data_IF_010480820478
#
_entry.id   IF_010480820478
#
_cell.length_a   1.000
_cell.length_b   1.000
_cell.length_c   1.000
_cell.angle_alpha   90.00
_cell.angle_beta   90.00
_cell.angle_gamma   90.00
#
_symmetry.space_group_name_H-M   'P 1'
#
loop_
_entity.id
_entity.type
_entity.pdbx_description
1 polymer ?
#
# COMPACT_ATOMS: atom_id res chain seq x y z
N UNK A 1 62.68 42.72 -70.47
CA UNK A 1 61.23 43.21 -70.75
C UNK A 1 61.03 42.72 -69.30
N UNK A 2 60.53 43.39 -68.01
CA UNK A 2 60.31 43.43 -66.61
C UNK A 2 60.58 42.13 -66.27
N UNK A 3 61.42 42.31 -64.99
CA UNK A 3 61.59 42.72 -63.44
C UNK A 3 61.47 41.25 -62.89
N UNK A 4 62.37 40.93 -62.04
CA UNK A 4 62.24 40.43 -60.89
C UNK A 4 63.76 40.39 -59.85
N UNK A 5 63.21 40.20 -58.90
CA UNK A 5 63.70 40.07 -57.37
C UNK A 5 64.77 41.43 -56.40
N UNK A 6 64.89 41.20 -55.53
CA UNK A 6 65.52 41.59 -54.23
C UNK A 6 66.57 42.60 -53.81
N UNK A 7 66.30 43.32 -52.88
CA UNK A 7 66.21 42.60 -51.13
C UNK A 7 66.56 44.25 -50.74
N UNK A 8 66.39 43.60 -49.37
CA UNK A 8 66.90 44.45 -47.63
C UNK A 8 66.00 45.82 -47.65
N UNK A 9 65.99 46.34 -46.56
CA UNK A 9 66.33 45.43 -45.39
C UNK A 9 66.37 46.92 -44.25
N UNK A 10 65.67 46.73 -42.93
CA UNK A 10 65.61 47.96 -41.92
C UNK A 10 64.19 48.02 -41.27
N UNK A 11 63.78 48.22 -40.20
CA UNK A 11 64.07 47.48 -39.24
C UNK A 11 63.29 48.29 -38.01
N UNK A 12 62.51 48.30 -37.18
CA UNK A 12 62.21 48.36 -35.60
C UNK A 12 61.97 47.54 -34.64
N UNK A 13 62.36 47.47 -33.56
CA UNK A 13 61.91 46.51 -32.80
C UNK A 13 60.77 47.12 -31.79
N UNK A 14 59.42 46.21 -31.48
CA UNK A 14 58.73 46.78 -30.25
C UNK A 14 58.74 45.44 -29.33
N UNK A 15 59.07 45.69 -27.65
CA UNK A 15 59.04 44.88 -27.16
C UNK A 15 57.96 44.23 -26.76
N UNK A 16 57.68 43.01 -26.63
CA UNK A 16 56.47 42.16 -26.54
C UNK A 16 56.47 42.37 -24.81
N UNK A 17 55.65 43.41 -24.56
CA UNK A 17 54.55 43.36 -22.81
C UNK A 17 53.75 41.71 -22.96
N UNK A 18 54.31 41.07 -21.83
CA UNK A 18 53.39 39.91 -21.38
C UNK A 18 52.34 40.25 -20.97
N UNK A 19 51.32 40.08 -21.85
CA UNK A 19 49.98 40.51 -21.13
C UNK A 19 49.38 39.31 -20.49
N UNK A 20 48.94 39.41 -19.06
CA UNK A 20 48.73 38.83 -18.32
C UNK A 20 47.34 38.28 -18.89
N UNK A 21 46.30 37.92 -19.36
CA UNK A 21 44.99 36.64 -19.72
C UNK A 21 44.19 37.29 -18.22
N UNK A 22 43.50 38.45 -18.12
CA UNK A 22 41.93 38.84 -17.12
C UNK A 22 41.69 37.41 -17.17
N UNK A 23 41.35 36.35 -16.38
CA UNK A 23 40.29 35.86 -16.67
C UNK A 23 38.94 36.54 -16.12
N UNK A 24 38.21 35.96 -17.57
CA UNK A 24 36.79 37.15 -17.25
C UNK A 24 36.18 36.61 -16.08
N UNK A 25 34.95 36.75 -15.49
CA UNK A 25 33.96 36.29 -14.68
C UNK A 25 33.22 35.08 -14.94
N UNK A 26 33.08 35.25 -16.33
CA UNK A 26 32.10 34.45 -17.31
C UNK A 26 33.40 33.07 -17.09
N UNK A 27 34.47 32.72 -17.68
CA UNK A 27 35.52 31.98 -17.75
C UNK A 27 35.49 31.30 -16.22
N UNK A 28 35.83 31.99 -14.97
CA UNK A 28 35.38 31.36 -14.27
C UNK A 28 34.32 30.35 -13.55
N UNK A 29 32.83 31.09 -13.77
CA UNK A 29 31.57 30.22 -13.94
C UNK A 29 31.72 28.87 -15.00
N UNK A 30 31.74 28.99 -15.70
CA UNK A 30 32.05 27.48 -16.77
C UNK A 30 32.88 26.64 -16.34
N UNK A 31 34.56 27.54 -15.75
CA UNK A 31 35.51 26.17 -15.17
C UNK A 31 34.92 25.77 -13.79
N UNK A 32 33.91 26.35 -12.68
CA UNK A 32 33.66 25.71 -11.65
C UNK A 32 32.29 25.01 -12.04
N UNK A 33 31.42 25.10 -13.16
CA UNK A 33 30.56 24.47 -13.43
C UNK A 33 30.83 23.13 -14.07
N UNK A 34 32.32 23.38 -15.05
CA UNK A 34 32.39 22.29 -15.54
C UNK A 34 33.17 21.30 -14.14
N UNK A 35 33.71 21.84 -13.21
CA UNK A 35 34.50 21.25 -12.10
C UNK A 35 33.42 20.03 -11.55
N UNK A 36 32.09 20.90 -11.30
CA UNK A 36 30.99 20.52 -10.82
C UNK A 36 30.53 19.38 -11.74
N UNK A 37 30.75 19.17 -12.47
CA UNK A 37 29.61 18.11 -13.53
C UNK A 37 30.84 17.06 -13.88
N UNK A 38 32.15 17.20 -13.87
CA UNK A 38 33.32 16.31 -13.46
C UNK A 38 33.42 15.61 -12.41
N UNK A 39 33.25 16.54 -11.39
CA UNK A 39 33.28 15.87 -9.76
C UNK A 39 31.44 14.83 -9.84
N UNK A 40 30.94 15.61 -10.33
CA UNK A 40 29.44 14.79 -10.11
C UNK A 40 29.37 13.31 -11.29
N UNK A 41 30.29 13.43 -12.26
CA UNK A 41 30.23 12.17 -13.39
C UNK A 41 31.59 11.46 -12.54
N UNK A 42 32.41 11.77 -11.85
CA UNK A 42 33.49 11.16 -11.40
C UNK A 42 33.14 10.41 -10.15
N UNK A 43 31.67 11.02 -9.49
CA UNK A 43 31.18 10.36 -7.87
C UNK A 43 30.10 9.19 -8.89
N UNK A 44 29.72 9.62 -10.00
CA UNK A 44 28.45 9.14 -10.17
C UNK A 44 29.37 7.53 -10.74
N UNK A 45 30.72 7.56 -11.57
CA UNK A 45 31.36 6.22 -12.19
C UNK A 45 31.75 5.39 -10.68
N UNK A 46 32.10 6.24 -9.59
CA UNK A 46 33.08 5.94 -8.69
C UNK A 46 31.39 4.88 -7.72
N UNK A 47 30.51 5.63 -7.92
CA UNK A 47 28.93 4.62 -7.00
C UNK A 47 28.83 3.20 -7.80
N UNK A 48 29.02 3.96 -9.29
CA UNK A 48 28.40 2.71 -9.99
C UNK A 48 29.73 2.08 -10.35
N UNK A 49 31.14 2.15 -9.86
CA UNK A 49 32.27 1.19 -9.68
C UNK A 49 32.48 0.51 -8.51
N UNK A 50 31.63 0.73 -8.02
CA UNK A 50 31.67 0.08 -6.20
C UNK A 50 31.57 -0.93 -6.38
N UNK A 51 32.04 -1.82 -5.58
CA UNK A 51 31.48 -3.42 -5.74
C UNK A 51 30.33 -3.01 -4.78
N UNK A 52 29.16 -4.12 -4.81
CA UNK A 52 28.29 -4.11 -4.05
C UNK A 52 28.82 -4.71 -2.72
N UNK A 53 29.69 -5.09 -2.04
CA UNK A 53 30.18 -5.83 -0.90
C UNK A 53 30.99 -4.61 -0.64
N UNK A 54 31.49 -3.22 -0.47
CA UNK A 54 31.75 -2.19 -0.12
C UNK A 54 31.08 -1.58 1.03
N UNK A 55 29.81 -1.53 1.05
CA UNK A 55 28.87 -1.13 1.77
C UNK A 55 28.73 -1.98 3.42
N UNK A 56 28.56 -3.53 2.51
CA UNK A 56 28.45 -4.62 3.93
C UNK A 56 30.00 -4.42 4.88
N UNK A 57 31.13 -4.63 3.70
CA UNK A 57 32.66 -3.87 4.84
C UNK A 57 33.09 -2.97 5.59
N UNK A 58 31.79 -1.89 5.26
CA UNK A 58 31.76 -0.87 6.15
C UNK A 58 31.12 -0.35 7.38
N UNK A 59 29.87 -1.90 6.80
CA UNK A 59 29.13 -1.64 7.98
C UNK A 59 29.50 -2.62 9.01
N UNK A 60 29.74 -3.59 8.17
CA UNK A 60 30.59 -4.80 9.03
C UNK A 60 31.80 -4.00 9.91
N UNK A 61 32.64 -3.78 9.40
CA UNK A 61 34.18 -3.43 10.54
C UNK A 61 32.97 -2.38 11.48
N UNK A 62 31.74 -1.25 11.09
CA UNK A 62 31.93 -0.78 12.22
C UNK A 62 30.73 -1.48 13.08
N UNK A 63 29.98 -1.86 12.70
CA UNK A 63 28.87 -2.92 13.46
C UNK A 63 29.02 -4.18 14.18
N UNK A 64 30.25 -4.87 13.68
CA UNK A 64 30.64 -6.23 13.45
C UNK A 64 29.94 -7.00 12.65
N UNK A 65 30.20 -8.35 12.71
CA UNK A 65 29.55 -9.54 11.97
C UNK A 65 27.75 -9.58 11.72
N UNK A 66 27.01 -9.13 11.02
CA UNK A 66 26.07 -9.45 10.61
C UNK A 66 25.22 -10.24 10.89
N UNK A 67 24.37 -10.74 12.30
CA UNK A 67 23.71 -11.89 12.43
C UNK A 67 22.99 -12.74 11.12
N UNK A 68 23.36 -13.64 10.90
CA UNK A 68 22.88 -15.10 9.89
C UNK A 68 21.49 -14.20 9.75
N UNK A 69 21.08 -14.32 8.16
CA UNK A 69 19.88 -14.12 8.03
C UNK A 69 19.15 -15.42 8.47
N UNK A 70 17.89 -15.57 8.66
CA UNK A 70 17.12 -16.51 9.29
C UNK A 70 17.04 -17.89 8.57
N UNK A 71 17.18 -17.68 7.14
CA UNK A 71 16.90 -19.00 6.10
C UNK A 71 18.50 -19.33 6.48
N UNK A 72 19.56 -18.56 6.45
CA UNK A 72 21.38 -19.24 6.69
C UNK A 72 21.40 -19.87 8.16
N UNK A 73 20.68 -19.27 9.16
CA UNK A 73 20.92 -20.00 10.12
C UNK A 73 19.85 -21.14 10.24
N UNK A 74 18.91 -21.14 9.60
CA UNK A 74 17.65 -22.63 9.63
C UNK A 74 18.74 -23.47 8.57
N UNK A 75 19.28 -22.94 7.80
CA UNK A 75 20.10 -24.16 6.96
C UNK A 75 21.27 -24.88 7.40
N UNK A 76 21.97 -23.88 8.54
CA UNK A 76 22.99 -24.54 9.44
C UNK A 76 22.39 -25.35 10.72
N UNK A 77 21.74 -24.79 11.03
CA UNK A 77 20.44 -25.91 11.47
C UNK A 77 20.21 -27.20 11.15
N UNK A 78 20.26 -27.40 9.91
CA UNK A 78 20.21 -28.43 9.14
C UNK A 78 18.34 -28.57 8.82
N UNK A 79 17.13 -27.78 8.13
CA UNK A 79 16.43 -27.41 8.07
C UNK A 79 16.50 -27.86 6.75
N UNK A 80 15.59 -28.06 6.04
CA UNK A 80 15.36 -28.47 4.70
C UNK A 80 13.68 -28.05 4.38
N UNK A 81 13.09 -27.87 2.98
CA UNK A 81 11.88 -27.69 2.56
C UNK A 81 11.16 -29.49 2.75
N UNK A 82 10.11 -28.72 3.08
CA UNK A 82 9.18 -30.44 3.32
C UNK A 82 7.97 -30.06 2.74
N UNK A 83 7.39 -28.52 3.07
CA UNK A 83 5.68 -28.93 2.62
C UNK A 83 5.68 -27.79 1.96
N UNK A 84 4.94 -27.38 0.59
CA UNK A 84 4.83 -26.30 0.08
C UNK A 84 4.16 -25.36 0.61
N UNK A 85 5.00 -24.13 0.16
CA UNK A 85 4.50 -23.12 0.93
C UNK A 85 3.24 -22.27 0.06
N UNK A 86 1.88 -21.44 0.37
CA UNK A 86 1.32 -20.96 -0.02
C UNK A 86 1.42 -19.55 0.16
N UNK A 87 1.87 -18.32 -0.58
CA UNK A 87 1.69 -17.10 -0.06
C UNK A 87 0.12 -16.54 -0.68
N UNK A 88 -0.39 -15.72 0.80
CA UNK A 88 -1.69 -14.98 0.27
C UNK A 88 -1.43 -13.49 0.29
N UNK A 89 -1.29 -12.27 -0.06
CA UNK A 89 -1.08 -11.10 -0.61
C UNK A 89 -2.44 -10.29 0.63
N UNK A 90 -2.16 -9.27 1.33
CA UNK A 90 -2.60 -8.49 1.97
C UNK A 90 -3.37 -7.56 0.46
N UNK A 91 -4.11 -6.42 0.99
CA UNK A 91 -4.81 -5.44 0.14
C UNK A 91 -3.49 -4.83 -0.22
N UNK A 92 -3.77 -4.35 -1.39
CA UNK A 92 -2.92 -2.84 -2.19
C UNK A 92 -0.96 -3.72 -2.78
N UNK A 93 -0.91 -4.74 -1.90
CA UNK A 93 0.33 -5.57 -2.06
C UNK A 93 0.86 -6.34 -3.19
N UNK A 94 -0.41 -6.60 -4.20
CA UNK A 94 -0.40 -7.23 -5.21
C UNK A 94 -0.31 -6.37 -6.64
N UNK A 95 0.68 -6.87 -7.76
CA UNK A 95 0.57 -5.99 -8.45
C UNK A 95 -0.58 -5.86 -9.20
N UNK A 96 -1.13 -5.12 -10.52
CA UNK A 96 -2.13 -4.84 -10.90
C UNK A 96 -1.95 -4.40 -12.83
N UNK A 97 -1.77 -5.09 -13.74
CA UNK A 97 -1.52 -4.63 -15.18
C UNK A 97 -2.60 -4.59 -15.60
N UNK A 98 -2.80 -3.38 -17.13
CA UNK A 98 -3.91 -3.08 -17.84
C UNK A 98 -3.51 -3.76 -19.01
N UNK A 99 -4.86 -4.49 -19.34
CA UNK A 99 -4.95 -5.63 -20.48
C UNK A 99 -6.15 -4.70 -21.45
N UNK A 100 -6.90 -3.63 -21.12
CA UNK A 100 -7.70 -2.86 -21.60
C UNK A 100 -7.83 -2.30 -20.95
N UNK A 101 -8.01 -0.54 -22.01
CA UNK A 101 -8.24 0.70 -21.73
C UNK A 101 -8.07 1.74 -22.61
N UNK A 102 -8.98 2.80 -22.09
CA UNK A 102 -9.32 4.18 -22.95
C UNK A 102 -7.89 4.50 -23.64
N UNK A 103 -8.31 5.36 -24.21
CA UNK A 103 -7.30 6.32 -25.41
C UNK A 103 -6.41 7.10 -24.45
N UNK A 104 -6.88 7.39 -23.33
CA UNK A 104 -5.98 8.05 -22.18
C UNK A 104 -4.78 6.81 -21.79
N UNK A 105 -5.05 5.32 -21.66
CA UNK A 105 -4.03 4.75 -21.39
C UNK A 105 -3.52 3.99 -22.48
N UNK A 106 -2.88 4.66 -23.74
CA UNK A 106 -2.46 4.32 -25.06
C UNK A 106 -1.08 4.08 -24.45
N UNK A 107 -0.38 2.91 -25.23
CA UNK A 107 1.09 2.63 -24.51
C UNK A 107 0.95 1.78 -23.77
N UNK A 108 -0.11 1.80 -22.37
CA UNK A 108 0.24 0.84 -21.25
C UNK A 108 -0.52 -0.38 -21.52
N UNK A 109 -0.63 -1.33 -22.71
CA UNK A 109 -0.90 -2.52 -22.58
C UNK A 109 0.17 -3.53 -21.90
N UNK A 110 -0.05 -4.31 -20.83
CA UNK A 110 0.72 -5.03 -19.87
C UNK A 110 1.59 -4.35 -19.02
N UNK A 111 1.80 -3.37 -18.86
CA UNK A 111 1.50 -2.02 -18.00
C UNK A 111 1.56 -2.22 -16.19
N UNK A 112 2.25 -2.94 -15.82
CA UNK A 112 1.71 -2.37 -14.16
C UNK A 112 1.24 -0.73 -13.34
N UNK A 113 0.02 -0.96 -13.90
CA UNK A 113 -0.58 0.37 -12.93
C UNK A 113 -0.55 0.44 -11.37
N UNK A 114 -0.16 -0.46 -10.82
CA UNK A 114 0.08 -0.98 -9.31
C UNK A 114 1.16 -1.98 -9.22
N UNK A 115 2.21 -1.28 -8.16
CA UNK A 115 3.15 -2.55 -8.03
C UNK A 115 4.69 -2.39 -8.83
N UNK A 116 4.88 -1.02 -9.22
CA UNK A 116 5.34 -1.58 -10.32
C UNK A 116 6.28 0.13 -10.42
N UNK A 117 7.00 0.54 -11.49
CA UNK A 117 7.82 2.30 -11.59
C UNK A 117 6.71 3.01 -11.54
N UNK A 118 6.19 3.97 -10.56
CA UNK A 118 5.18 5.51 -10.30
C UNK A 118 5.65 6.20 -11.82
N UNK A 119 5.92 6.51 -12.80
CA UNK A 119 6.81 7.07 -13.63
C UNK A 119 5.03 7.19 -14.02
N UNK A 120 4.17 6.18 -14.77
CA UNK A 120 3.61 6.60 -15.48
C UNK A 120 2.06 7.37 -14.69
N UNK A 121 1.93 6.75 -12.94
CA UNK A 121 1.02 7.56 -12.73
C UNK A 121 1.01 8.97 -12.51
N UNK A 122 2.21 9.20 -12.48
CA UNK A 122 2.56 10.99 -12.22
C UNK A 122 2.19 11.30 -13.56
N UNK A 123 2.12 10.85 -14.90
CA UNK A 123 1.97 11.35 -15.95
C UNK A 123 0.40 11.45 -16.26
N UNK A 124 -0.28 10.70 -16.01
CA UNK A 124 -1.83 10.46 -16.02
C UNK A 124 -2.94 10.29 -15.20
N UNK A 125 -3.22 11.65 -14.21
CA UNK A 125 -3.10 10.88 -12.39
C UNK A 125 -4.85 10.73 -12.68
N UNK A 126 -5.41 11.54 -13.71
CA UNK A 126 -7.02 10.66 -13.90
C UNK A 126 -7.19 9.91 -14.73
N UNK A 127 -6.62 9.54 -15.66
CA UNK A 127 -6.49 8.02 -16.48
C UNK A 127 -6.02 7.21 -15.72
N UNK A 128 -5.50 6.91 -14.39
CA UNK A 128 -5.08 6.20 -13.35
C UNK A 128 -6.32 6.16 -13.02
N UNK A 129 -6.91 7.06 -11.89
CA UNK A 129 -7.74 6.86 -11.33
C UNK A 129 -8.91 5.91 -11.94
N UNK A 130 -9.61 6.72 -13.31
CA UNK A 130 -10.70 5.94 -14.11
C UNK A 130 -10.51 4.75 -14.29
N UNK A 131 -9.01 4.07 -14.54
CA UNK A 131 -8.61 2.74 -14.84
C UNK A 131 -8.69 1.70 -13.85
N UNK A 132 -8.03 2.54 -12.86
CA UNK A 132 -8.09 1.49 -11.02
C UNK A 132 -9.55 1.65 -10.56
N UNK A 133 -10.47 2.06 -10.65
CA UNK A 133 -11.80 2.34 -9.85
C UNK A 133 -12.30 1.29 -10.84
N UNK A 134 -13.20 0.33 -10.18
CA UNK A 134 -14.56 -0.41 -9.95
C UNK A 134 -15.47 0.05 -10.28
N UNK A 135 -16.78 -0.48 -11.62
CA UNK A 135 -18.01 -0.27 -11.75
C UNK A 135 -18.86 -0.09 -10.24
N UNK A 136 -19.81 0.96 -10.40
CA UNK A 136 -20.46 1.44 -8.96
C UNK A 136 -21.73 0.91 -8.75
N UNK A 137 -21.75 0.03 -9.67
CA UNK A 137 -23.08 -0.97 -9.55
C UNK A 137 -22.60 -2.42 -9.81
N UNK A 138 -21.69 -3.09 -10.38
CA UNK A 138 -21.43 -4.34 -10.55
C UNK A 138 -20.09 -4.62 -9.38
N UNK A 139 -19.47 -3.62 -9.56
CA UNK A 139 -18.07 -3.33 -8.35
C UNK A 139 -16.99 -4.61 -9.32
N UNK A 140 -17.56 -4.73 -10.63
CA UNK A 140 -16.11 -5.00 -11.84
C UNK A 140 -15.59 -4.26 -12.34
N UNK A 141 -15.05 -4.19 -13.40
CA UNK A 141 -13.84 -3.28 -13.95
C UNK A 141 -15.11 -2.93 -14.96
N UNK A 142 -15.02 -1.84 -15.48
CA UNK A 142 -15.82 -0.77 -15.90
C UNK A 142 -15.61 -1.14 -17.42
N UNK A 143 -16.68 -0.99 -18.01
CA UNK A 143 -16.26 -0.73 -19.54
C UNK A 143 -15.47 -0.32 -20.45
N UNK A 144 -15.01 -0.96 -21.52
CA UNK A 144 -13.35 -0.64 -21.93
C UNK A 144 -12.77 -0.81 -21.30
N UNK A 145 -12.23 -0.94 -20.14
CA UNK A 145 -11.12 -1.07 -19.13
C UNK A 145 -11.36 -3.26 -18.53
N UNK A 146 -10.05 -3.51 -18.70
CA UNK A 146 -9.54 -4.47 -18.15
C UNK A 146 -8.18 -4.58 -17.72
N UNK A 147 -8.44 -4.90 -16.12
CA UNK A 147 -6.97 -5.04 -15.16
C UNK A 147 -6.86 -5.64 -14.17
N UNK A 148 -6.04 -7.01 -14.68
CA UNK A 148 -5.42 -8.02 -14.06
C UNK A 148 -4.25 -8.06 -12.94
N UNK A 149 -4.38 -9.11 -11.93
CA UNK A 149 -3.69 -9.34 -10.61
C UNK A 149 -2.19 -9.92 -11.52
N UNK A 150 -1.13 -9.66 -11.52
CA UNK A 150 0.13 -9.98 -12.09
C UNK A 150 0.54 -11.34 -11.41
N UNK A 151 0.98 -12.47 -11.82
CA UNK A 151 0.73 -13.60 -11.91
C UNK A 151 2.04 -13.61 -11.39
N UNK A 152 2.36 -15.07 -10.61
CA UNK A 152 3.65 -15.73 -10.02
C UNK A 152 4.12 -14.85 -8.74
N UNK A 153 5.74 -15.63 -8.38
CA UNK A 153 6.08 -14.71 -7.32
C UNK A 153 6.53 -13.57 -7.58
N UNK A 154 6.03 -12.86 -8.65
CA UNK A 154 6.77 -11.38 -9.04
C UNK A 154 5.30 -10.84 -8.68
N UNK A 155 4.84 -11.31 -8.51
CA UNK A 155 3.49 -10.32 -7.71
C UNK A 155 3.09 -9.36 -6.93
N UNK A 156 4.17 -9.76 -5.97
CA UNK A 156 4.49 -9.51 -4.67
C UNK A 156 5.75 -9.71 -4.28
N UNK A 157 6.58 -9.70 -4.49
CA UNK A 157 7.94 -9.90 -4.09
C UNK A 157 8.41 -8.35 -4.14
N UNK A 158 8.33 -7.36 -4.96
CA UNK A 158 9.01 -6.36 -4.85
C UNK A 158 7.50 -5.29 -5.56
N UNK A 159 7.25 -4.47 -4.63
CA UNK A 159 6.14 -3.55 -4.85
C UNK A 159 6.48 -2.44 -5.50
N UNK A 160 8.00 -2.01 -5.08
CA UNK A 160 8.39 -0.54 -5.58
C UNK A 160 9.74 -0.82 -4.70
N UNK A 161 10.83 -0.51 -6.02
CA UNK A 161 12.67 -0.25 -6.14
C UNK A 161 12.22 0.21 -4.36
N UNK A 162 13.01 -0.47 -3.20
CA UNK A 162 13.34 -0.56 -1.83
C UNK A 162 12.14 -0.83 -0.83
N UNK A 163 10.91 -1.53 -1.64
CA UNK A 163 9.85 -1.43 -0.91
C UNK A 163 9.62 -3.16 -0.79
N UNK A 164 10.20 -4.12 -0.01
CA UNK A 164 9.67 -5.75 -0.31
C UNK A 164 8.30 -5.99 0.53
N UNK A 165 7.72 -6.80 0.16
CA UNK A 165 6.73 -6.94 0.72
C UNK A 165 6.58 -9.14 0.93
N UNK A 166 7.10 -9.83 -0.27
CA UNK A 166 7.30 -10.99 0.41
C UNK A 166 9.14 -11.48 -0.18
N UNK A 167 9.61 -10.31 -0.82
CA UNK A 167 10.75 -10.93 -1.37
C UNK A 167 12.31 -11.37 -0.30
N UNK A 168 12.02 -10.48 0.70
CA UNK A 168 12.98 -11.47 2.36
C UNK A 168 12.29 -12.54 2.28
N UNK A 169 11.06 -12.94 2.56
CA UNK A 169 10.80 -14.43 3.09
C UNK A 169 11.31 -15.01 2.27
N UNK A 170 10.42 -15.28 0.39
CA UNK A 170 10.99 -15.84 -0.67
C UNK A 170 12.47 -16.10 -0.61
N UNK A 171 13.69 -14.91 -0.36
CA UNK A 171 14.63 -15.51 -0.20
C UNK A 171 15.30 -16.16 0.93
N UNK A 172 14.33 -16.24 2.23
CA UNK A 172 14.93 -16.55 3.21
C UNK A 172 14.61 -18.17 2.97
N UNK A 173 13.54 -18.87 2.48
CA UNK A 173 12.86 -20.43 2.29
C UNK A 173 14.06 -20.78 0.92
N UNK A 174 14.51 -19.88 0.24
CA UNK A 174 15.65 -20.32 -0.96
C UNK A 174 16.36 -20.90 -0.19
N UNK A 175 16.95 -20.42 0.76
CA UNK A 175 17.74 -21.02 1.62
C UNK A 175 18.13 -22.04 2.10
N UNK A 176 16.72 -23.04 2.34
CA UNK A 176 16.51 -24.16 3.06
C UNK A 176 15.89 -25.14 1.80
N UNK A 177 16.02 -24.74 0.54
CA UNK A 177 15.49 -25.64 -0.57
C UNK A 177 14.13 -25.33 -0.88
N UNK A 178 13.78 -24.48 -0.78
CA UNK A 178 12.49 -23.92 -1.75
C UNK A 178 12.66 -23.32 -2.74
N UNK A 179 11.94 -23.51 -3.91
CA UNK A 179 12.30 -23.01 -5.34
C UNK A 179 10.63 -22.83 -5.96
N UNK A 180 10.93 -22.27 -6.89
CA UNK A 180 9.23 -21.63 -7.44
C UNK A 180 8.22 -23.03 -7.54
N UNK A 181 8.57 -24.05 -7.89
CA UNK A 181 8.14 -25.70 -8.06
C UNK A 181 7.39 -25.51 -6.76
N UNK A 182 7.89 -25.26 -5.62
CA UNK A 182 6.92 -25.18 -4.40
C UNK A 182 7.05 -24.15 -3.49
N UNK A 183 6.66 -23.33 -4.35
CA UNK A 183 6.21 -21.78 -3.68
C UNK A 183 5.10 -21.10 -4.46
N UNK A 184 3.65 -21.19 -3.97
CA UNK A 184 2.86 -20.33 -4.74
C UNK A 184 2.32 -19.06 -4.13
N UNK A 185 2.28 -17.95 -5.14
CA UNK A 185 2.01 -16.94 -4.89
C UNK A 185 0.29 -16.91 -5.40
N UNK A 186 -0.70 -16.75 -4.45
CA UNK A 186 -1.74 -16.43 -4.97
C UNK A 186 -2.49 -15.34 -4.89
N UNK A 187 -2.29 -14.67 -5.81
CA UNK A 187 -2.26 -13.51 -6.28
C UNK A 187 -3.99 -13.33 -6.45
N UNK A 188 -4.69 -12.43 -6.30
CA UNK A 188 -5.69 -11.84 -6.87
C UNK A 188 -6.08 -10.35 -6.59
N UNK A 189 -7.13 -9.85 -7.40
CA UNK A 189 -7.45 -7.99 -7.71
C UNK A 189 -8.00 -8.07 -6.20
N UNK A 190 -7.13 -7.30 -5.33
CA UNK A 190 -7.43 -6.95 -3.97
C UNK A 190 -8.55 -5.48 -4.14
N UNK A 191 -9.22 -5.18 -5.38
CA UNK A 191 -9.68 -4.54 -5.64
C UNK A 191 -11.73 -4.71 -4.77
N UNK A 192 -11.46 -6.40 -5.84
CA UNK A 192 -12.41 -6.65 -5.98
C UNK A 192 -13.20 -7.37 -4.51
N UNK A 193 -14.56 -7.54 -4.07
CA UNK A 193 -15.55 -8.13 -3.36
C UNK A 193 -14.74 -9.76 -3.61
N UNK A 194 -14.50 -10.92 -2.44
CA UNK A 194 -14.15 -11.98 -2.71
C UNK A 194 -14.94 -12.70 -3.44
N UNK A 195 -16.01 -12.67 -3.30
CA UNK A 195 -16.97 -13.61 -4.28
C UNK A 195 -16.66 -13.19 -5.98
N UNK A 196 -16.43 -11.54 -6.27
CA UNK A 196 -16.29 -11.41 -7.33
C UNK A 196 -14.80 -11.60 -7.84
N UNK A 197 -13.84 -11.81 -7.28
CA UNK A 197 -12.57 -12.58 -8.08
C UNK A 197 -12.74 -14.16 -8.48
N UNK A 198 -13.45 -14.72 -7.74
CA UNK A 198 -14.10 -16.11 -8.63
C UNK A 198 -15.10 -15.89 -9.94
N UNK A 199 -16.21 -14.74 -10.11
CA UNK A 199 -17.16 -14.45 -10.71
C UNK A 199 -15.73 -13.94 -12.11
N UNK A 200 -15.15 -12.72 -11.81
CA UNK A 200 -14.03 -12.57 -13.15
C UNK A 200 -13.22 -13.45 -13.49
N UNK A 201 -12.42 -13.80 -12.14
CA UNK A 201 -10.84 -14.41 -12.79
C UNK A 201 -10.99 -15.96 -12.56
N UNK A 202 -11.87 -16.59 -11.90
CA UNK A 202 -12.04 -17.94 -11.34
C UNK A 202 -10.74 -17.95 -10.15
N UNK A 203 -10.47 -16.98 -9.60
CA UNK A 203 -9.35 -16.79 -8.52
C UNK A 203 -9.05 -18.02 -7.32
N UNK A 204 -10.80 -18.28 -7.02
CA UNK A 204 -11.14 -19.04 -6.07
C UNK A 204 -10.57 -20.78 -6.40
N UNK A 205 -11.01 -20.74 -7.35
CA UNK A 205 -11.29 -21.76 -8.35
C UNK A 205 -9.63 -22.18 -8.72
N UNK A 206 -8.78 -21.19 -9.19
CA UNK A 206 -7.48 -21.06 -9.45
C UNK A 206 -6.66 -21.46 -8.13
N UNK A 207 -6.57 -20.69 -7.28
CA UNK A 207 -6.28 -21.25 -5.93
C UNK A 207 -6.47 -23.09 -5.46
N UNK A 208 -7.42 -23.49 -5.44
CA UNK A 208 -8.09 -24.71 -5.10
C UNK A 208 -7.11 -25.74 -5.87
N UNK A 209 -7.05 -25.52 -7.29
CA UNK A 209 -6.30 -26.06 -8.13
C UNK A 209 -4.84 -26.52 -8.30
N UNK A 210 -4.30 -25.37 -7.85
CA UNK A 210 -3.11 -24.74 -7.41
C UNK A 210 -2.73 -26.06 -6.19
N UNK A 211 -3.48 -25.61 -5.07
CA UNK A 211 -2.72 -26.31 -3.71
C UNK A 211 -2.98 -27.89 -4.64
N UNK A 212 -4.08 -28.40 -5.13
CA UNK A 212 -4.33 -29.84 -5.19
C UNK A 212 -3.31 -30.45 -6.01
N UNK A 213 -3.07 -29.45 -7.03
CA UNK A 213 -1.71 -29.39 -7.71
C UNK A 213 -0.03 -30.00 -6.65
N UNK A 214 -0.03 -29.14 -5.87
CA UNK A 214 0.52 -29.09 -5.39
C UNK A 214 1.30 -30.35 -4.11
N UNK A 215 -0.41 -30.64 -3.36
CA UNK A 215 -0.18 -31.66 -2.54
C UNK A 215 0.17 -32.90 -3.49
N UNK A 216 -0.29 -33.17 -4.59
CA UNK A 216 0.19 -34.15 -5.54
C UNK A 216 1.40 -34.10 -6.03
N UNK A 217 1.93 -33.74 -6.44
CA UNK A 217 3.30 -33.36 -6.73
C UNK A 217 4.34 -33.28 -5.69
N UNK A 218 4.02 -33.42 -4.49
CA UNK A 218 5.44 -33.10 -3.23
C UNK A 218 5.17 -34.23 -2.32
N UNK A 219 4.47 -35.52 -2.99
CA UNK A 219 3.89 -36.87 -2.73
C UNK A 219 3.10 -36.90 -1.75
N UNK A 220 2.18 -36.36 -1.78
CA UNK A 220 0.93 -35.63 -0.63
C UNK A 220 1.18 -35.00 0.77
N UNK A 221 2.51 -33.92 0.50
CA UNK A 221 2.20 -33.47 1.70
C UNK A 221 1.31 -32.18 1.31
N UNK A 222 0.74 -31.97 2.47
CA UNK A 222 -0.32 -30.42 2.75
C UNK A 222 0.24 -29.57 2.72
N UNK A 223 0.18 -28.54 2.10
CA UNK A 223 0.74 -27.04 2.04
C UNK A 223 0.33 -26.61 3.20
N UNK A 224 1.68 -25.52 3.44
CA UNK A 224 1.49 -24.29 4.59
C UNK A 224 1.23 -23.23 3.64
N UNK A 225 0.24 -22.60 4.77
CA UNK A 225 -0.69 -21.40 4.15
C UNK A 225 0.08 -19.82 5.05
N UNK A 226 0.59 -18.75 3.98
CA UNK A 226 1.11 -17.96 5.03
C UNK A 226 0.56 -16.70 4.31
N UNK A 227 -1.30 -16.54 5.38
CA UNK A 227 -1.53 -15.28 4.77
C UNK A 227 -1.13 -13.95 5.37
N UNK A 228 -1.36 -12.97 5.03
CA UNK A 228 -1.11 -11.57 5.21
C UNK A 228 -1.73 -10.31 5.45
N UNK A 229 -2.61 -9.91 6.25
CA UNK A 229 -3.58 -8.89 6.54
C UNK A 229 -4.65 -9.03 6.00
N UNK A 230 -5.24 -8.34 5.07
CA UNK A 230 -6.70 -8.59 4.54
C UNK A 230 -6.69 -9.97 3.64
N UNK A 231 -5.31 -11.02 2.97
CA UNK A 231 -5.11 -11.77 2.63
C UNK A 231 -5.43 -12.86 3.37
N UNK A 232 -5.54 -12.79 4.85
CA UNK A 232 -6.11 -13.84 6.10
C UNK A 232 -7.22 -14.02 5.98
N UNK A 233 -8.20 -12.94 5.76
CA UNK A 233 -9.72 -12.59 5.78
C UNK A 233 -10.23 -13.24 4.18
N UNK A 234 -9.26 -12.91 2.91
CA UNK A 234 -9.57 -13.95 2.17
C UNK A 234 -9.45 -15.37 1.74
N UNK A 235 -7.92 -15.96 2.75
CA UNK A 235 -8.04 -17.07 2.54
C UNK A 235 -9.18 -18.08 3.89
N UNK A 236 -10.16 -16.95 4.71
CA UNK A 236 -10.64 -17.75 5.50
C UNK A 236 -11.65 -17.73 4.67
N UNK A 237 -12.26 -16.57 3.92
CA UNK A 237 -13.42 -16.83 2.93
C UNK A 237 -13.22 -18.03 1.73
N UNK A 238 -11.72 -18.36 1.39
CA UNK A 238 -11.54 -19.60 0.41
C UNK A 238 -11.74 -20.89 1.01
N UNK A 239 -10.86 -21.06 2.22
CA UNK A 239 -11.15 -22.30 3.35
C UNK A 239 -13.22 -22.87 3.54
N UNK A 240 -14.08 -21.64 3.57
CA UNK A 240 -15.08 -22.01 3.64
C UNK A 240 -16.14 -22.20 2.30
N UNK A 241 -15.56 -21.27 1.63
CA UNK A 241 -15.86 -21.82 -0.27
C UNK A 241 -15.56 -22.49 -0.51
N UNK A 242 -14.12 -23.50 -0.36
CA UNK A 242 -13.66 -24.23 -1.29
C UNK A 242 -14.60 -25.88 -0.62
N UNK A 243 -14.59 -25.95 0.38
CA UNK A 243 -15.95 -27.22 1.28
C UNK A 243 -17.10 -26.77 1.23
N UNK A 244 -17.94 -25.61 0.88
CA UNK A 244 -18.98 -25.32 0.57
C UNK A 244 -19.64 -26.20 -0.85
N UNK A 245 -20.79 -26.78 -0.88
CA UNK A 245 -21.49 -27.34 -2.30
C UNK A 245 -21.33 -26.12 -3.11
N UNK A 246 -21.04 -26.75 -4.49
CA UNK A 246 -22.07 -25.98 -5.77
C UNK A 246 -23.50 -26.11 -5.94
N UNK A 247 -23.75 -25.33 -6.56
CA UNK A 247 -23.17 -24.15 -7.52
C UNK A 247 -22.25 -23.28 -6.76
N UNK A 248 -22.84 -22.44 -4.78
CA UNK A 248 -22.28 -21.72 -4.51
C UNK A 248 -20.66 -21.25 -3.68
N UNK A 249 -20.26 -22.73 -3.35
CA UNK A 249 -19.16 -23.08 -3.38
C UNK A 249 -17.88 -23.27 -4.36
N UNK A 250 -17.12 -24.22 -4.10
CA UNK A 250 -15.70 -25.03 -4.75
C UNK A 250 -15.88 -26.11 -4.92
N UNK A 251 -16.87 -26.89 -3.97
CA UNK A 251 -17.28 -28.24 -4.12
C UNK A 251 -16.19 -29.55 -3.71
N UNK A 252 -15.19 -28.74 -2.71
CA UNK A 252 -14.22 -29.41 -2.43
C UNK A 252 -14.67 -30.65 -1.43
N UNK A 253 -15.83 -30.51 -0.81
CA UNK A 253 -16.35 -31.24 0.43
C UNK A 253 -15.68 -31.36 1.49
N UNK A 254 -16.10 -31.53 2.65
CA UNK A 254 -15.93 -30.63 4.03
C UNK A 254 -14.53 -31.46 4.67
N UNK A 255 -14.15 -31.98 3.80
CA UNK A 255 -12.60 -32.73 4.40
C UNK A 255 -11.66 -31.83 3.41
N UNK A 256 -12.04 -31.18 2.73
CA UNK A 256 -11.16 -30.54 1.58
C UNK A 256 -9.75 -29.66 2.14
N UNK A 257 -10.04 -28.91 3.18
CA UNK A 257 -8.83 -28.27 4.09
C UNK A 257 -8.20 -29.11 4.98
N UNK A 258 -8.93 -30.01 4.94
CA UNK A 258 -8.21 -30.96 6.32
C UNK A 258 -7.16 -31.92 5.30
N UNK A 259 -7.53 -32.13 4.55
CA UNK A 259 -6.92 -33.29 3.29
C UNK A 259 -5.65 -32.22 2.51
N UNK A 260 -5.87 -30.80 2.25
CA UNK A 260 -5.17 -30.36 1.49
C UNK A 260 -3.92 -29.34 2.06
N UNK A 261 -4.83 -28.78 3.67
CA UNK A 261 -3.84 -27.56 4.27
C UNK A 261 -2.72 -28.26 5.52
N UNK A 262 -1.55 -28.31 6.03
CA UNK A 262 -0.81 -28.41 7.00
C UNK A 262 -1.19 -27.36 8.55
N UNK A 263 -0.88 -26.62 7.98
CA UNK A 263 -0.93 -25.16 8.55
C UNK A 263 -1.58 -23.96 7.84
N UNK A 264 -1.70 -22.93 8.74
CA UNK A 264 -2.16 -21.70 8.09
C UNK A 264 -1.34 -20.49 9.30
N UNK A 265 -0.30 -20.01 8.70
CA UNK A 265 0.83 -19.28 9.45
C UNK A 265 0.19 -17.86 9.34
N UNK A 266 -0.77 -16.88 10.02
CA UNK A 266 -1.55 -15.53 9.83
C UNK A 266 -0.36 -14.71 10.24
N UNK A 267 -0.41 -13.78 9.11
CA UNK A 267 0.59 -12.52 9.65
C UNK A 267 -0.35 -11.27 9.62
N UNK A 268 -0.33 -11.04 11.09
CA UNK A 268 -1.44 -9.71 10.53
C UNK A 268 -2.86 -9.59 10.31
N UNK A 269 -3.68 -11.00 10.84
CA UNK A 269 -4.92 -11.17 10.25
C UNK A 269 -5.88 -10.11 10.84
N UNK A 270 -6.55 -9.21 10.30
CA UNK A 270 -7.80 -8.37 10.96
C UNK A 270 -9.45 -9.11 11.19
N UNK A 271 -9.09 -10.43 11.85
CA UNK A 271 -10.93 -11.26 11.76
C UNK A 271 -11.58 -10.36 11.65
N UNK A 272 -11.92 -9.46 13.00
CA UNK A 272 -12.85 -8.64 13.40
C UNK A 272 -12.87 -7.00 12.64
N UNK A 273 -11.79 -6.97 11.80
CA UNK A 273 -11.65 -5.55 11.19
C UNK A 273 -10.74 -4.69 11.61
N UNK A 274 -10.76 -3.56 11.52
CA UNK A 274 -9.69 -2.52 11.57
C UNK A 274 -10.07 -1.44 11.91
N UNK A 275 -9.76 -0.33 12.76
CA UNK A 275 -10.40 0.85 12.56
C UNK A 275 -9.88 1.90 11.07
N UNK A 276 -8.69 1.59 11.02
CA UNK A 276 -7.95 2.39 9.50
C UNK A 276 -8.95 2.08 8.49
N UNK A 277 -9.52 1.03 8.20
CA UNK A 277 -10.06 0.66 7.20
C UNK A 277 -10.93 1.42 6.73
N UNK A 278 -11.55 2.17 8.05
CA UNK A 278 -13.01 3.20 7.77
C UNK A 278 -12.30 4.69 7.71
N UNK A 279 -11.37 5.29 8.08
CA UNK A 279 -10.59 6.34 7.88
C UNK A 279 -9.71 6.35 6.57
N UNK A 280 -9.66 4.72 5.95
CA UNK A 280 -9.23 4.78 4.63
C UNK A 280 -10.37 5.38 3.64
N UNK A 281 -11.59 4.33 4.13
CA UNK A 281 -12.52 4.72 2.89
C UNK A 281 -13.23 6.55 3.47
N UNK A 282 -12.49 7.00 4.58
CA UNK A 282 -13.23 8.26 4.17
C UNK A 282 -12.64 9.57 4.10
N UNK A 283 -11.50 9.67 4.32
CA UNK A 283 -10.13 10.50 4.06
C UNK A 283 -9.16 10.23 3.31
N UNK A 284 -9.83 8.51 2.15
CA UNK A 284 -8.12 7.94 1.96
C UNK A 284 -7.15 8.33 2.47
N UNK A 285 -7.04 8.34 3.61
CA UNK A 285 -5.97 7.91 5.06
C UNK A 285 -5.21 6.96 4.84
N UNK A 286 -4.62 6.00 3.66
CA UNK A 286 -3.97 5.26 3.62
C UNK A 286 -2.52 5.67 4.34
N UNK A 287 -1.73 5.38 5.03
CA UNK A 287 0.00 6.00 5.43
C UNK A 287 0.29 5.46 3.87
N UNK A 288 -0.28 4.99 3.03
CA UNK A 288 0.60 5.08 1.80
C UNK A 288 0.26 6.00 0.89
N UNK A 289 -0.72 6.58 1.04
CA UNK A 289 -0.70 8.28 0.55
C UNK A 289 0.05 9.13 1.03
N UNK A 290 1.06 9.00 2.45
CA UNK A 290 1.63 9.62 3.43
C UNK A 290 2.93 9.31 2.78
N UNK A 291 2.90 7.99 1.92
CA UNK A 291 4.54 7.31 1.64
C UNK A 291 4.10 7.87 0.08
N UNK A 292 3.42 7.91 -0.54
CA UNK A 292 3.14 9.19 -1.65
C UNK A 292 3.64 10.52 -1.78
N UNK A 293 2.94 11.06 -0.64
CA UNK A 293 3.70 12.07 -0.36
C UNK A 293 4.82 12.13 0.49
N UNK A 294 4.67 11.61 0.62
CA UNK A 294 6.71 11.17 1.20
C UNK A 294 7.91 10.89 0.17
N UNK A 295 7.31 10.62 -0.84
CA UNK A 295 8.40 10.08 -2.36
C UNK A 295 8.43 11.17 -3.05
N UNK A 296 7.29 12.17 -3.39
CA UNK A 296 6.64 13.26 -4.10
C UNK A 296 6.02 14.63 -3.55
N UNK A 297 6.82 15.13 -2.50
CA UNK A 297 6.74 15.98 -1.66
C UNK A 297 6.23 17.40 -2.69
N UNK A 298 6.70 17.47 -3.66
CA UNK A 298 6.35 18.81 -4.44
C UNK A 298 5.01 18.67 -5.44
N UNK A 299 4.37 17.26 -5.35
CA UNK A 299 3.26 17.13 -6.08
C UNK A 299 1.84 17.51 -5.26
N UNK A 300 1.90 17.41 -4.44
CA UNK A 300 1.03 17.61 -3.35
C UNK A 300 0.71 19.33 -2.21
N UNK A 301 2.44 19.34 -2.06
CA UNK A 301 2.25 20.99 -1.77
C UNK A 301 2.21 22.29 -2.87
N UNK A 302 1.65 21.68 -4.07
CA UNK A 302 1.06 22.74 -4.93
C UNK A 302 -0.46 23.04 -5.24
N UNK A 303 -0.90 24.02 -3.97
CA UNK A 303 -1.87 24.36 -3.96
C UNK A 303 -3.06 24.52 -5.08
N UNK A 304 -2.53 24.20 -6.26
CA UNK A 304 -3.77 24.39 -6.98
C UNK A 304 -4.23 22.73 -7.79
N UNK A 305 -4.28 21.72 -7.31
CA UNK A 305 -4.76 20.65 -7.31
C UNK A 305 -5.28 20.43 -5.69
N UNK A 306 -5.19 20.86 -5.16
CA UNK A 306 -5.46 20.65 -3.04
C UNK A 306 -6.70 20.09 -2.62
N UNK A 307 -8.21 20.10 -3.81
CA UNK A 307 -9.47 19.30 -3.68
C UNK A 307 -10.07 18.25 -4.18
N UNK A 308 -9.89 18.77 -5.71
CA UNK A 308 -10.06 17.91 -6.77
C UNK A 308 -9.66 16.41 -6.71
N UNK A 309 -8.38 16.68 -6.42
CA UNK A 309 -7.77 15.20 -6.78
C UNK A 309 -7.92 14.56 -5.64
N UNK A 310 -8.13 14.81 -4.74
CA UNK A 310 -8.81 13.97 -3.44
C UNK A 310 -9.77 13.13 -3.29
N UNK A 311 -10.91 14.29 -3.91
CA UNK A 311 -12.11 13.89 -4.24
C UNK A 311 -11.96 12.65 -5.24
N UNK A 312 -11.22 12.93 -6.55
CA UNK A 312 -11.20 11.30 -7.28
C UNK A 312 -10.59 10.38 -6.70
N UNK A 313 -9.67 10.30 -5.75
CA UNK A 313 -9.09 9.43 -5.19
C UNK A 313 -10.27 8.81 -4.08
N UNK A 314 -10.89 9.53 -3.22
CA UNK A 314 -11.79 9.08 -2.66
C UNK A 314 -12.85 8.43 -3.24
N UNK A 315 -13.25 9.16 -4.05
CA UNK A 315 -14.51 7.97 -5.34
C UNK A 315 -13.71 6.73 -5.36
N UNK A 316 -12.93 6.62 -6.25
CA UNK A 316 -12.17 5.30 -6.23
C UNK A 316 -12.13 4.25 -5.37
N UNK A 317 -11.28 4.87 -4.43
CA UNK A 317 -11.25 3.84 -2.96
C UNK A 317 -12.53 3.33 -2.40
N UNK A 318 -13.49 4.18 -2.67
CA UNK A 318 -14.49 3.84 -2.15
C UNK A 318 -15.06 2.74 -3.31
N UNK A 319 -15.18 2.46 -4.50
CA UNK A 319 -15.26 1.46 -5.56
C UNK A 319 -14.81 0.01 -5.21
N UNK A 320 -13.19 0.46 -4.42
CA UNK A 320 -12.99 -1.04 -3.85
C UNK A 320 -13.33 -2.13 -2.87
N UNK A 321 -14.12 -2.70 -3.36
CA UNK A 321 -15.20 -3.84 -2.23
C UNK A 321 -14.55 -4.26 -1.75
N UNK A 322 -13.54 -4.89 -1.96
CA UNK A 322 -12.19 -5.85 -0.95
C UNK A 322 -12.38 -4.87 0.46
N UNK A 323 -12.54 -3.57 0.23
CA UNK A 323 -12.06 -3.13 1.96
C UNK A 323 -12.86 -3.22 2.85
N UNK A 324 -14.21 -3.69 2.47
CA UNK A 324 -15.51 -4.03 3.22
C UNK A 324 -15.38 -4.85 4.11
N UNK A 325 -14.90 -5.89 3.81
CA UNK A 325 -14.19 -6.94 4.25
C UNK A 325 -13.51 -6.69 6.23
N UNK A 326 -12.71 -5.49 6.14
CA UNK A 326 -12.20 -5.00 7.16
C UNK A 326 -12.61 -3.83 8.22
N UNK A 327 -13.66 -3.99 7.55
CA UNK A 327 -14.51 -3.43 8.43
C UNK A 327 -15.22 -3.44 10.12
N UNK A 328 -14.98 -2.84 11.27
CA UNK A 328 -15.03 -3.43 12.47
C UNK A 328 -16.32 -4.31 12.30
N UNK A 329 -16.17 -5.19 13.33
CA UNK A 329 -17.04 -5.98 13.14
C UNK A 329 -17.30 -6.38 14.62
N UNK A 330 -18.55 -6.64 15.63
CA UNK A 330 -18.94 -6.84 16.75
C UNK A 330 -18.72 -5.58 17.61
N UNK A 331 -19.24 -4.82 16.88
CA UNK A 331 -19.89 -3.28 17.44
C UNK A 331 -18.91 -2.34 18.49
N UNK A 332 -19.56 -2.03 19.33
CA UNK A 332 -19.07 -1.18 20.74
C UNK A 332 -18.70 -2.31 22.07
N UNK A 333 -19.40 -3.34 21.78
CA UNK A 333 -18.98 -4.35 22.58
C UNK A 333 -17.68 -5.14 22.70
N UNK A 334 -17.44 -5.32 20.89
CA UNK A 334 -15.59 -5.68 20.70
C UNK A 334 -14.67 -4.28 20.95
N UNK A 335 -15.17 -3.02 20.23
CA UNK A 335 -14.37 -1.84 19.85
C UNK A 335 -14.30 -0.78 20.44
N UNK A 336 -15.00 -0.71 21.87
CA UNK A 336 -14.70 0.25 22.34
C UNK A 336 -16.79 1.20 22.38
N UNK A 337 -16.50 1.74 23.16
CA UNK A 337 -17.27 3.17 22.87
C UNK A 337 -17.15 4.57 23.24
N UNK A 338 -17.50 5.63 23.62
CA UNK A 338 -17.16 6.97 23.96
C UNK A 338 -16.04 6.93 24.84
N UNK A 339 -16.13 6.30 25.82
CA UNK A 339 -15.50 6.43 26.86
C UNK A 339 -14.33 5.10 27.38
N UNK A 340 -14.13 4.23 26.73
CA UNK A 340 -13.55 3.07 27.10
C UNK A 340 -13.22 1.92 25.97
N UNK A 341 -12.22 1.37 25.67
CA UNK A 341 -11.53 0.82 24.29
C UNK A 341 -10.76 -0.49 25.21
N UNK A 342 -10.68 -1.63 24.38
CA UNK A 342 -9.65 -2.74 24.59
C UNK A 342 -8.18 -2.44 25.07
N UNK A 343 -7.58 -1.42 24.35
CA UNK A 343 -6.44 -1.06 24.50
C UNK A 343 -6.18 -0.24 25.88
N UNK A 344 -7.13 0.28 26.43
CA UNK A 344 -7.13 0.70 27.86
C UNK A 344 -6.35 0.07 28.75
N UNK A 345 -5.24 0.46 29.65
CA UNK A 345 -4.35 -0.14 30.41
C UNK A 345 -3.29 -0.90 29.69
N UNK A 346 -3.29 -1.41 28.14
CA UNK A 346 -2.35 -1.66 27.96
C UNK A 346 -1.07 -0.58 27.36
N UNK A 347 -0.24 -0.38 28.62
CA UNK A 347 0.96 0.36 27.88
C UNK A 347 1.75 0.03 26.94
N UNK A 348 2.13 0.58 25.96
CA UNK A 348 2.70 0.26 24.75
C UNK A 348 4.57 0.51 25.64
N UNK A 349 5.04 -0.44 25.98
CA UNK A 349 6.55 -0.09 26.15
C UNK A 349 7.24 -0.09 25.33
N UNK A 350 7.81 1.00 25.21
CA UNK A 350 8.45 1.30 24.39
C UNK A 350 9.88 0.72 24.23
N UNK A 351 10.56 0.11 23.26
CA UNK A 351 11.72 -1.35 23.56
C UNK A 351 12.13 -0.80 24.19
N UNK A 352 13.03 -0.98 24.84
CA UNK A 352 14.39 -1.19 25.63
C UNK A 352 15.64 -1.38 24.89
N UNK A 353 16.23 -0.56 24.77
CA UNK A 353 17.49 -0.49 23.90
C UNK A 353 18.09 -1.63 24.42
N UNK A 354 18.85 -2.41 23.77
CA UNK A 354 19.33 -3.22 23.97
C UNK A 354 21.23 -2.69 24.58
N UNK A 355 20.97 -1.80 25.54
CA UNK A 355 22.34 -2.02 26.33
C UNK A 355 21.91 -1.66 27.83
N UNK A 356 22.44 -2.65 28.54
CA UNK A 356 21.67 -2.66 30.00
C UNK A 356 22.21 -1.86 30.74
N UNK A 357 21.41 -0.31 31.04
CA UNK A 357 21.25 0.07 31.71
C UNK A 357 20.22 0.86 32.44
N UNK A 358 19.62 -0.19 33.88
CA UNK A 358 18.55 0.20 34.41
C UNK A 358 18.73 1.75 35.17
N UNK A 359 18.21 2.54 34.62
CA UNK A 359 18.07 3.36 35.12
C UNK A 359 16.71 3.85 35.17
N UNK A 360 16.47 3.25 36.39
CA UNK A 360 15.04 3.56 37.20
C UNK A 360 14.97 4.99 37.29
N UNK A 361 13.96 5.57 35.79
CA UNK A 361 12.88 6.47 36.39
C UNK A 361 11.78 5.99 36.74
N UNK A 362 11.57 6.44 38.02
CA UNK A 362 9.51 6.01 39.13
C UNK A 362 9.17 7.16 37.47
N UNK A 363 8.75 6.81 36.45
CA UNK A 363 7.66 7.76 35.89
C UNK A 363 5.86 6.79 36.08
N UNK A 364 6.07 5.75 37.29
CA UNK A 364 4.80 5.22 37.68
C UNK A 364 3.43 6.26 37.91
N UNK A 365 3.65 7.80 38.14
CA UNK A 365 2.43 8.67 38.54
C UNK A 365 2.13 9.82 37.54
N UNK A 366 3.06 10.02 36.29
CA UNK A 366 2.77 11.02 35.22
C UNK A 366 2.40 10.51 34.39
N UNK A 367 1.76 9.54 34.48
CA UNK A 367 1.10 8.92 32.59
C UNK A 367 -0.53 8.46 32.89
N UNK A 368 -0.63 8.73 34.27
CA UNK A 368 -2.60 8.56 34.95
C UNK A 368 -3.12 9.95 34.82
N UNK A 369 -2.36 10.77 34.16
CA UNK A 369 -3.19 12.56 34.48
C UNK A 369 -2.98 12.87 32.94
N UNK A 370 -2.43 12.38 31.54
CA UNK A 370 -2.81 12.76 30.60
C UNK A 370 -4.11 12.39 30.08
N UNK A 371 -5.06 13.14 29.57
CA UNK A 371 -6.83 11.89 29.27
C UNK A 371 -5.99 11.46 28.23
N UNK A 372 -6.04 9.72 28.63
CA UNK A 372 -5.44 8.92 27.28
C UNK A 372 -6.40 8.97 26.09
N UNK A 373 -5.61 8.42 24.96
CA UNK A 373 -5.94 7.97 23.59
C UNK A 373 -7.32 7.66 24.00
N UNK A 374 -8.48 8.08 23.45
CA UNK A 374 -10.26 6.94 23.25
C UNK A 374 -10.34 6.55 22.47
N UNK A 375 -9.38 5.00 22.29
CA UNK A 375 -9.65 4.40 20.99
C UNK A 375 -11.09 3.76 20.66
N UNK A 376 -11.99 3.57 21.53
CA UNK A 376 -13.17 3.37 21.15
C UNK A 376 -13.83 4.53 20.24
N UNK A 377 -13.27 5.61 20.51
CA UNK A 377 -13.72 6.49 19.47
C UNK A 377 -12.96 6.44 17.94
N UNK A 378 -13.75 5.87 16.95
CA UNK A 378 -12.75 5.40 15.74
C UNK A 378 -12.70 6.54 14.79
N UNK A 379 -13.77 7.47 14.85
CA UNK A 379 -13.45 8.56 14.48
C UNK A 379 -13.39 9.80 15.20
N UNK A 380 -12.98 10.99 15.22
CA UNK A 380 -13.17 12.21 16.17
C UNK A 380 -12.92 13.54 15.71
N UNK A 381 -14.00 14.04 14.87
CA UNK A 381 -14.19 15.76 14.26
C UNK A 381 -14.02 16.18 15.23
N UNK A 382 -12.41 16.89 14.92
CA UNK A 382 -11.70 17.85 16.03
C UNK A 382 -10.97 17.60 16.80
N UNK A 383 -9.69 17.92 17.71
CA UNK A 383 -8.70 17.41 18.14
C UNK A 383 -9.15 18.00 19.91
N UNK A 384 -10.06 18.86 19.91
CA UNK A 384 -10.62 19.24 20.94
C UNK A 384 -11.72 18.06 21.64
N UNK A 385 -12.52 17.52 20.59
CA UNK A 385 -13.47 16.28 20.49
C UNK A 385 -12.97 15.12 21.10
N UNK A 386 -12.05 14.51 19.89
CA UNK A 386 -11.40 13.65 20.78
C UNK A 386 -10.86 13.65 21.88
N UNK A 387 -11.03 14.48 22.86
CA UNK A 387 -10.23 14.87 24.40
C UNK A 387 -11.41 15.20 25.31
N UNK A 388 -12.58 15.35 24.92
CA UNK A 388 -13.42 16.24 25.77
C UNK A 388 -14.16 15.02 26.30
N UNK A 389 -14.66 14.57 27.78
CA UNK A 389 -15.68 14.10 28.12
C UNK A 389 -16.72 13.60 27.67
N UNK A 390 -17.57 12.29 27.37
CA UNK A 390 -18.47 12.25 26.55
C UNK A 390 -19.86 13.22 26.88
N UNK A 391 -20.04 13.28 28.19
CA UNK A 391 -21.16 14.03 28.25
C UNK A 391 -21.06 15.63 27.67
N UNK A 392 -19.98 15.97 27.22
CA UNK A 392 -19.41 17.45 26.68
C UNK A 392 -19.56 17.47 25.18
N UNK A 393 -19.88 16.43 24.86
CA UNK A 393 -19.65 16.03 23.01
C UNK A 393 -21.59 16.49 22.87
N UNK A 394 -21.79 17.38 22.26
CA UNK A 394 -23.24 17.79 21.49
C UNK A 394 -22.97 16.84 20.35
N UNK A 395 -23.58 16.14 20.21
CA UNK A 395 -23.92 14.98 18.80
C UNK A 395 -24.97 15.44 18.21
N UNK A 396 -25.39 16.46 16.64
CA UNK A 396 -26.17 16.26 16.50
C UNK A 396 -26.54 15.12 15.27
N UNK A 397 -27.73 14.55 15.39
CA UNK A 397 -28.26 13.09 14.62
C UNK A 397 -27.77 13.94 12.90
N UNK A 398 -27.83 12.85 11.81
CA UNK A 398 -26.90 13.18 11.15
C UNK A 398 -27.92 12.37 9.92
N UNK A 399 -29.07 11.87 10.48
CA UNK A 399 -30.22 10.51 9.99
C UNK A 399 -30.97 11.51 9.25
N UNK A 400 -31.19 11.62 8.17
CA UNK A 400 -32.79 12.52 7.91
C UNK A 400 -31.70 14.16 7.01
N UNK A 401 -31.17 13.85 7.31
CA UNK A 401 -30.54 15.63 6.74
C UNK A 401 -29.91 15.52 5.41
N UNK A 402 -30.60 14.74 4.56
CA UNK A 402 -29.92 14.77 2.92
C UNK A 402 -30.59 16.09 2.24
N UNK A 403 -30.37 17.40 2.90
CA UNK A 403 -30.51 18.55 1.63
C UNK A 403 -29.46 19.11 0.56
N UNK A 404 -29.84 18.47 -0.45
CA UNK A 404 -28.70 18.64 -1.26
C UNK A 404 -29.48 20.06 -2.31
N UNK A 405 -28.76 21.17 -1.45
CA UNK A 405 -28.99 22.67 -2.02
C UNK A 405 -29.04 22.87 -3.52
N UNK A 406 -30.11 22.69 -4.65
CA UNK A 406 -29.54 22.36 -5.91
C UNK A 406 -29.23 23.65 -6.75
N UNK A 407 -28.55 24.49 -5.55
CA UNK A 407 -28.19 25.77 -6.45
C UNK A 407 -26.89 26.08 -6.54
N UNK A 408 -26.62 25.89 -8.16
CA UNK A 408 -25.46 26.66 -9.00
C UNK A 408 -24.09 26.55 -8.55
N UNK A 409 -23.28 26.37 -7.49
CA UNK A 409 -21.96 26.91 -7.36
C UNK A 409 -20.93 25.22 -6.53
N UNK A 410 -22.03 23.99 -6.19
CA UNK A 410 -20.84 23.31 -5.86
C UNK A 410 -20.38 22.26 -6.47
N UNK A 411 -18.61 22.13 -5.80
CA UNK A 411 -18.05 21.22 -6.40
C UNK A 411 -18.53 20.00 -7.14
N UNK A 412 -18.71 19.60 -8.16
CA UNK A 412 -19.11 17.86 -8.44
C UNK A 412 -17.61 16.99 -8.00
N UNK A 413 -18.40 16.61 -6.71
CA UNK A 413 -17.73 15.51 -6.02
C UNK A 413 -18.59 13.99 -6.45
N UNK A 414 -18.42 13.28 -6.41
CA UNK A 414 -19.54 11.63 -6.09
C UNK A 414 -20.75 12.36 -5.38
N UNK A 415 -20.70 13.05 -4.67
CA UNK A 415 -21.80 13.88 -3.81
C UNK A 415 -22.61 14.12 -4.76
N UNK A 416 -22.97 13.49 -5.67
CA UNK A 416 -24.61 14.15 -6.32
C UNK A 416 -25.76 14.00 -5.68
N UNK A 417 -25.49 13.54 -4.42
CA UNK A 417 -26.44 13.33 -3.76
C UNK A 417 -26.30 13.70 -2.34
N UNK A 418 -24.87 14.31 -1.86
CA UNK A 418 -24.44 14.60 -0.60
C UNK A 418 -23.76 16.10 -0.31
N UNK A 419 -24.66 17.32 -0.53
CA UNK A 419 -24.65 18.38 -0.48
C UNK A 419 -23.76 18.77 0.69
N UNK A 420 -23.38 20.58 0.84
CA UNK A 420 -22.80 20.95 1.63
C UNK A 420 -22.84 20.78 3.40
N UNK A 421 -24.63 20.92 3.18
CA UNK A 421 -24.90 20.15 4.58
C UNK A 421 -25.03 19.31 4.78
N UNK A 422 -24.74 18.19 4.06
CA UNK A 422 -24.77 16.66 4.79
C UNK A 422 -23.39 16.24 5.23
N UNK A 423 -22.58 17.04 4.29
CA UNK A 423 -21.27 17.43 4.93
C UNK A 423 -20.83 17.55 6.26
N UNK A 424 -21.56 19.03 6.75
CA UNK A 424 -21.82 19.73 8.10
C UNK A 424 -22.52 19.10 8.90
N UNK A 425 -23.65 18.04 8.52
CA UNK A 425 -24.08 17.14 9.83
C UNK A 425 -23.09 15.74 10.11
N UNK A 426 -22.44 15.32 8.88
CA UNK A 426 -21.66 14.26 9.63
C UNK A 426 -20.36 14.95 10.77
N UNK A 427 -20.09 15.60 9.98
CA UNK A 427 -18.80 16.54 10.98
C UNK A 427 -19.17 17.18 12.39
N UNK A 428 -20.75 17.41 12.47
CA UNK A 428 -21.66 17.78 13.93
C UNK A 428 -22.20 16.81 14.47
N UNK A 429 -22.29 15.28 14.37
CA UNK A 429 -22.14 14.26 14.93
C UNK A 429 -21.27 14.00 15.66
N UNK A 430 -19.85 14.75 15.36
CA UNK A 430 -18.71 14.81 15.94
C UNK A 430 -17.58 13.42 15.97
N UNK A 431 -18.49 12.54 16.96
CA UNK A 431 -17.88 11.21 17.33
C UNK A 431 -18.17 9.67 16.43
N UNK A 432 -17.45 9.08 15.83
CA UNK A 432 -18.07 7.54 15.53
C UNK A 432 -17.72 6.60 16.64
N UNK A 433 -18.39 5.69 16.64
CA UNK A 433 -17.84 4.32 17.39
C UNK A 433 -18.27 3.61 16.33
N UNK A 434 -17.83 2.21 16.51
CA UNK A 434 -17.96 0.66 15.86
C UNK A 434 -19.54 0.27 15.59
N UNK A 435 -20.31 1.10 16.48
CA UNK A 435 -21.94 0.72 16.12
C UNK A 435 -22.26 2.05 15.24
N UNK A 436 -22.09 3.13 15.29
CA UNK A 436 -22.39 3.96 14.72
C UNK A 436 -21.83 4.11 12.77
N UNK A 437 -20.85 3.72 12.74
CA UNK A 437 -19.78 3.66 11.76
C UNK A 437 -20.63 2.84 10.55
N UNK A 438 -21.30 2.03 10.49
CA UNK A 438 -22.11 1.08 9.48
C UNK A 438 -23.08 2.40 8.71
N UNK A 439 -24.04 3.46 10.05
CA UNK A 439 -24.73 4.27 9.37
C UNK A 439 -24.10 5.18 9.10
N UNK A 440 -22.67 5.79 9.31
CA UNK A 440 -22.32 6.80 8.45
C UNK A 440 -21.42 5.94 7.24
N UNK A 441 -21.49 5.44 6.80
CA UNK A 441 -21.05 4.57 5.48
C UNK A 441 -22.53 4.16 4.80
N UNK A 442 -23.54 4.30 5.17
CA UNK A 442 -24.94 4.20 4.37
C UNK A 442 -25.15 5.74 3.90
N UNK A 443 -24.65 6.49 4.61
CA UNK A 443 -24.82 7.68 4.29
C UNK A 443 -23.64 8.79 3.67
N UNK A 444 -22.75 8.15 3.06
CA UNK A 444 -21.49 8.59 2.69
C UNK A 444 -21.41 7.57 1.43
N UNK A 445 -21.60 6.52 1.82
CA UNK A 445 -21.04 5.36 0.39
C UNK A 445 -22.34 4.41 0.13
N UNK A 446 -23.18 5.12 -0.56
CA UNK A 446 -24.79 3.98 -0.47
C UNK A 446 -24.27 3.15 -1.12
N UNK A 447 -23.60 3.48 -2.51
CA UNK A 447 -23.46 2.60 -3.67
C UNK A 447 -22.56 1.54 -3.23
N UNK A 448 -21.91 1.29 -2.55
CA UNK A 448 -20.51 0.48 -1.87
C UNK A 448 -21.28 -0.52 -1.42
N UNK A 449 -22.12 0.68 0.24
CA UNK A 449 -22.99 -0.56 0.80
C UNK A 449 -23.91 -1.42 0.23
N UNK A 450 -24.65 -1.04 -0.94
CA UNK A 450 -25.68 -1.72 -1.61
C UNK A 450 -25.32 -2.60 -2.55
N UNK A 451 -23.56 -2.23 -2.47
CA UNK A 451 -22.84 -3.89 -3.47
C UNK A 451 -22.10 -4.71 -2.00
N UNK A 452 -21.92 -3.90 -1.11
CA UNK A 452 -21.40 -4.58 -0.14
C UNK A 452 -22.38 -5.44 0.90
N UNK A 453 -23.27 -5.11 0.58
CA UNK A 453 -24.63 -5.64 1.64
C UNK A 453 -25.21 -6.70 0.56
N UNK A 454 -25.28 -6.68 -0.72
CA UNK A 454 -25.25 -7.57 -1.40
C UNK A 454 -24.58 -8.96 -1.43
N UNK A 455 -23.18 -8.94 -1.26
CA UNK A 455 -22.15 -9.69 -0.72
C UNK A 455 -22.10 -10.27 0.73
N UNK A 456 -22.40 -9.38 1.14
CA UNK A 456 -22.26 -9.82 2.90
C UNK A 456 -23.13 -10.77 3.52
N UNK A 457 -24.25 -11.09 2.73
CA UNK A 457 -25.25 -12.14 2.84
C UNK A 457 -24.63 -13.20 2.73
N UNK A 458 -24.09 -13.48 1.65
CA UNK A 458 -23.06 -14.73 1.60
C UNK A 458 -21.64 -15.01 2.13
N UNK A 459 -20.76 -13.85 2.52
CA UNK A 459 -20.33 -13.46 3.35
C UNK A 459 -20.30 -13.84 4.71
N UNK A 460 -21.09 -13.38 5.44
CA UNK A 460 -22.10 -13.64 7.09
C UNK A 460 -22.36 -15.46 7.40
N UNK A 461 -22.72 -15.58 5.98
CA UNK A 461 -23.35 -16.78 6.03
C UNK A 461 -21.84 -18.10 6.17
N UNK A 462 -20.74 -17.73 5.31
CA UNK A 462 -19.79 -18.58 5.07
C UNK A 462 -18.57 -18.45 6.41
N UNK A 463 -18.40 -17.30 7.09
CA UNK A 463 -18.08 -16.93 8.75
C UNK A 463 -19.05 -17.23 9.14
#
# INVERSE_FOLDING_TARGET
MRRRKGGEGRGSGSAAKKSRRKWSCVDGCCWFIGCICSMWWFLLFLYNAMPASFPQYVTEAITGPLPDPPGVKLAKDGLKAKHPVVFVPGIVTGGLELWEGHACAEGLFRKRLWGGTFGEVYKRPLCWVEHMSLDNETGLDPPGIKIRPVSGLVAADYFAPGYFVWAVLIANLARIGYEDKNMYMAAYDWRLSFQNTEVRDQTLSRIKSNIELMVATSGGKKVVVVPHSMGVLYFLHFMKWVEAPKPMGGGGGPNWCAEHIKAVMNIGGPFLGVPKAVSGLFSAEAKDIAIARAIAPGVLDRDVFGFQTLQHVMRMTRTWDSTMSMIPKGGDTIWGGLDWSPEEGHACSSKKNSNGQIEGYNRTEDLANSGGVKYGRIISFGKDVADLHSSDIGSVDFRGNNLANITCRDVWTEYHDMGIGGIKAVADYKVYTADSILDLLHFVAPKMMKRGGAISHMELLMI
#
